data_IF_099916538702
#
_entry.id   IF_099916538702
#
_cell.length_a   1.000
_cell.length_b   1.000
_cell.length_c   1.000
_cell.angle_alpha   90.00
_cell.angle_beta   90.00
_cell.angle_gamma   90.00
#
_symmetry.space_group_name_H-M   'P 1'
#
loop_
_entity.id
_entity.type
_entity.pdbx_description
1 polymer ?
#
# COMPACT_ATOMS: atom_id res chain seq x y z
N UNK A 1 29.45 -5.31 14.02
CA UNK A 1 28.38 -6.83 14.32
C UNK A 1 28.15 -6.99 13.36
N UNK A 2 28.52 -8.17 11.95
CA UNK A 2 27.32 -8.58 11.21
C UNK A 2 26.16 -9.52 11.79
N UNK A 3 24.49 -8.81 11.43
CA UNK A 3 23.40 -9.58 11.59
C UNK A 3 23.64 -10.72 11.05
N UNK A 4 24.22 -11.69 11.25
CA UNK A 4 23.99 -13.31 10.93
C UNK A 4 22.82 -13.92 10.75
N UNK A 5 21.55 -13.00 9.88
CA UNK A 5 20.52 -13.85 9.93
C UNK A 5 20.72 -15.32 10.08
N UNK A 6 20.11 -16.27 10.77
CA UNK A 6 20.01 -17.40 11.21
C UNK A 6 19.65 -18.42 9.81
N UNK A 7 20.45 -19.45 9.55
CA UNK A 7 19.82 -20.01 7.85
C UNK A 7 18.26 -20.17 7.99
N UNK A 8 17.61 -20.29 6.63
CA UNK A 8 16.38 -20.01 6.85
C UNK A 8 16.15 -21.98 6.49
N UNK A 9 14.95 -21.85 7.90
CA UNK A 9 14.59 -23.25 8.21
C UNK A 9 13.42 -23.76 7.33
N UNK A 10 14.03 -25.18 6.73
CA UNK A 10 13.17 -25.65 5.47
C UNK A 10 11.59 -26.39 5.62
N UNK A 11 11.88 -26.65 7.13
CA UNK A 11 10.33 -26.66 7.54
C UNK A 11 9.05 -25.34 7.35
N UNK A 12 9.39 -24.32 7.36
CA UNK A 12 8.85 -23.67 7.76
C UNK A 12 8.68 -22.51 6.27
N UNK A 13 7.26 -22.21 5.63
CA UNK A 13 6.76 -21.58 4.68
C UNK A 13 7.72 -20.75 4.30
N UNK A 14 8.06 -20.47 3.11
CA UNK A 14 9.30 -18.93 3.12
C UNK A 14 8.36 -17.45 3.80
N UNK A 15 6.92 -17.68 2.98
CA UNK A 15 6.11 -16.52 3.56
C UNK A 15 6.59 -16.00 4.95
N UNK A 16 6.37 -16.92 6.16
CA UNK A 16 6.24 -16.65 7.72
C UNK A 16 7.99 -16.36 7.57
N UNK A 17 8.87 -16.54 7.68
CA UNK A 17 10.29 -16.28 7.12
C UNK A 17 10.67 -14.80 7.17
N UNK A 18 9.86 -14.37 5.93
CA UNK A 18 9.98 -13.14 5.06
C UNK A 18 9.94 -12.14 5.69
N UNK A 19 10.68 -11.28 5.95
CA UNK A 19 10.69 -9.77 6.46
C UNK A 19 9.47 -9.00 5.53
N UNK A 20 8.19 -8.63 6.56
CA UNK A 20 7.01 -7.95 5.97
C UNK A 20 6.82 -6.89 6.68
N UNK A 21 8.15 -5.76 7.18
CA UNK A 21 8.15 -4.27 7.91
C UNK A 21 8.10 -3.27 6.62
N UNK A 22 8.62 -3.48 5.75
CA UNK A 22 9.03 -2.33 4.48
C UNK A 22 7.35 -2.33 3.63
N UNK A 23 6.56 -3.43 3.47
CA UNK A 23 5.12 -3.20 2.83
C UNK A 23 4.23 -2.50 3.55
N UNK A 24 4.73 -3.31 4.96
CA UNK A 24 3.70 -2.78 6.24
C UNK A 24 3.62 -1.13 6.42
N UNK A 25 5.34 -0.64 6.18
CA UNK A 25 5.70 0.71 6.39
C UNK A 25 4.96 1.41 5.50
N UNK A 26 4.91 1.33 3.83
CA UNK A 26 3.79 1.26 3.09
C UNK A 26 2.63 1.37 3.13
N UNK A 27 1.66 0.69 3.98
CA UNK A 27 0.67 0.64 3.97
C UNK A 27 0.12 1.77 5.88
N UNK A 28 0.87 1.53 6.45
CA UNK A 28 1.00 2.34 7.41
C UNK A 28 1.15 4.60 7.03
N UNK A 29 1.82 4.51 6.26
CA UNK A 29 2.12 5.84 5.57
C UNK A 29 0.97 6.52 4.93
N UNK A 30 0.41 5.58 4.18
CA UNK A 30 -1.13 6.00 3.42
C UNK A 30 -2.12 5.99 3.95
N UNK A 31 -2.12 5.24 5.41
CA UNK A 31 -2.96 5.38 6.28
C UNK A 31 -2.97 7.19 7.02
N UNK A 32 -1.69 7.30 7.87
CA UNK A 32 -1.07 8.63 8.22
C UNK A 32 -1.36 9.83 6.70
N UNK A 33 -1.20 9.73 5.69
CA UNK A 33 -1.25 10.38 4.55
C UNK A 33 -2.86 11.07 4.87
N UNK A 34 -3.89 10.21 5.16
CA UNK A 34 -5.40 10.90 4.98
C UNK A 34 -5.06 11.20 6.01
N UNK A 35 -4.64 11.81 7.47
CA UNK A 35 -4.36 12.62 8.38
C UNK A 35 -3.68 14.05 7.98
N UNK A 36 -2.58 13.87 7.21
CA UNK A 36 -1.75 14.88 7.06
C UNK A 36 -2.11 15.32 5.60
N UNK A 37 -3.14 15.34 4.31
CA UNK A 37 -3.46 15.72 3.57
C UNK A 37 -2.73 15.28 2.80
N UNK A 38 -2.01 13.91 2.19
CA UNK A 38 -1.32 13.23 1.10
C UNK A 38 0.29 13.56 1.88
N UNK A 39 0.67 13.69 2.54
CA UNK A 39 2.39 14.29 2.95
C UNK A 39 3.03 13.23 2.73
N UNK A 40 2.61 12.03 3.64
CA UNK A 40 3.16 11.25 3.42
C UNK A 40 3.15 9.93 2.65
N UNK A 41 1.98 10.21 1.55
CA UNK A 41 1.79 9.37 0.73
C UNK A 41 3.00 9.05 -0.53
N UNK A 42 3.86 10.32 -0.73
CA UNK A 42 4.61 10.44 -1.81
C UNK A 42 6.31 9.57 -1.38
N UNK A 43 6.80 9.75 0.04
CA UNK A 43 7.21 8.77 0.70
C UNK A 43 7.54 7.11 0.89
N UNK A 44 5.79 7.03 0.98
CA UNK A 44 5.14 5.60 0.78
C UNK A 44 5.29 5.21 -0.62
N UNK A 45 5.21 6.10 -1.58
CA UNK A 45 5.12 5.16 -3.19
C UNK A 45 6.54 4.86 -3.38
N UNK A 46 7.37 5.97 -2.91
CA UNK A 46 9.10 5.75 -3.20
C UNK A 46 9.46 4.34 -2.70
N UNK A 47 9.22 4.40 -1.19
CA UNK A 47 9.48 3.32 -0.44
C UNK A 47 8.84 1.62 -1.12
N UNK A 48 7.69 2.01 -1.87
CA UNK A 48 7.49 0.62 -2.48
C UNK A 48 7.70 0.47 -3.87
N UNK A 49 8.31 1.67 -4.90
CA UNK A 49 9.38 0.77 -5.80
C UNK A 49 9.90 0.81 -5.71
N UNK A 50 11.17 1.45 -4.52
CA UNK A 50 12.30 0.66 -4.18
C UNK A 50 12.42 -0.78 -3.54
N UNK A 51 11.67 -0.46 -2.49
CA UNK A 51 11.56 -2.05 -1.94
C UNK A 51 11.21 -3.40 -3.02
N UNK A 52 10.13 -2.92 -4.27
CA UNK A 52 9.58 -3.68 -4.78
C UNK A 52 10.74 -4.91 -5.64
N UNK A 53 11.85 -4.04 -6.04
CA UNK A 53 12.92 -4.73 -6.80
C UNK A 53 13.52 -5.91 -6.09
N UNK A 54 13.53 -5.55 -4.87
CA UNK A 54 14.36 -6.83 -3.90
C UNK A 54 13.46 -7.73 -3.43
N UNK A 55 11.87 -7.50 -3.82
CA UNK A 55 10.83 -8.43 -2.85
C UNK A 55 10.67 -9.65 -3.51
N UNK A 56 10.48 -10.64 -2.73
CA UNK A 56 9.65 -11.97 -2.59
C UNK A 56 8.14 -12.45 -3.87
N UNK A 57 8.02 -12.78 -4.36
CA UNK A 57 7.03 -13.23 -5.33
C UNK A 57 5.70 -12.94 -4.89
N UNK A 58 5.41 -13.52 -3.51
CA UNK A 58 4.18 -13.34 -3.26
C UNK A 58 3.88 -11.73 -2.91
N UNK A 59 5.23 -11.18 -2.18
CA UNK A 59 5.04 -9.60 -1.84
C UNK A 59 4.73 -8.45 -2.76
N UNK A 60 5.51 -9.37 -3.68
CA UNK A 60 5.42 -7.98 -5.27
C UNK A 60 3.88 -8.04 -5.50
N UNK A 61 2.97 -8.67 -4.96
CA UNK A 61 1.58 -8.25 -5.28
C UNK A 61 0.65 -7.25 -4.26
N UNK A 62 1.42 -6.70 -2.85
CA UNK A 62 1.18 -5.57 -2.21
C UNK A 62 1.90 -4.39 -2.82
N UNK A 63 3.63 -4.33 -3.17
CA UNK A 63 3.38 -3.66 -3.92
C UNK A 63 2.86 -2.96 -5.05
N UNK A 64 2.73 -3.89 -5.97
CA UNK A 64 1.83 -3.31 -7.27
C UNK A 64 0.52 -2.73 -6.42
N UNK A 65 0.02 -3.00 -5.53
CA UNK A 65 -1.14 -3.04 -5.02
C UNK A 65 -1.06 -1.35 -4.40
N UNK A 66 0.09 -0.84 -3.67
CA UNK A 66 0.10 -0.26 -3.21
C UNK A 66 0.93 1.24 -4.04
N UNK A 67 1.50 0.78 -4.76
CA UNK A 67 1.74 1.53 -6.09
C UNK A 67 0.46 2.47 -7.11
N UNK A 68 -0.68 1.15 -7.11
CA UNK A 68 -1.66 1.65 -8.04
C UNK A 68 -3.02 2.39 -7.08
N UNK A 69 -2.87 2.37 -5.54
CA UNK A 69 -3.72 2.85 -4.50
C UNK A 69 -3.28 4.28 -4.45
N UNK A 70 -1.86 4.85 -4.66
CA UNK A 70 -1.67 5.97 -4.70
C UNK A 70 -1.73 6.75 -6.14
N UNK A 71 -1.21 6.14 -7.43
CA UNK A 71 -1.71 6.82 -8.69
C UNK A 71 -3.45 6.82 -8.93
N UNK A 72 -4.47 5.97 -8.54
CA UNK A 72 -4.91 6.14 -8.21
C UNK A 72 -6.03 6.97 -7.07
N UNK A 73 -5.46 7.28 -5.90
CA UNK A 73 -5.92 7.98 -5.22
C UNK A 73 -5.69 9.52 -5.58
N UNK A 74 -4.27 9.87 -6.34
CA UNK A 74 -3.90 11.03 -6.79
C UNK A 74 -4.58 11.27 -7.74
N UNK A 75 -5.29 10.45 -9.25
CA UNK A 75 -6.13 10.74 -9.95
C UNK A 75 -7.46 11.15 -9.58
N UNK A 76 -8.22 10.77 -8.46
CA UNK A 76 -9.34 10.98 -8.12
C UNK A 76 -9.13 12.08 -7.20
N UNK A 77 -8.27 12.20 -6.61
CA UNK A 77 -7.82 13.44 -5.86
C UNK A 77 -8.16 14.79 -6.39
N UNK A 78 -7.27 14.94 -7.78
CA UNK A 78 -7.24 16.17 -8.54
C UNK A 78 -8.46 16.22 -9.14
N UNK A 79 -9.39 15.20 -9.64
CA UNK A 79 -11.13 15.00 -10.38
C UNK A 79 -11.73 15.60 -9.56
N UNK A 80 -11.89 15.18 -8.17
CA UNK A 80 -12.66 15.50 -7.02
C UNK A 80 -12.02 17.13 -6.84
N UNK A 81 -10.68 18.20 -6.78
CA UNK A 81 -10.14 19.22 -6.46
C UNK A 81 -10.77 19.94 -7.72
N UNK A 82 -10.62 19.47 -9.00
CA UNK A 82 -11.00 19.97 -10.43
C UNK A 82 -13.07 20.40 -10.09
N UNK A 83 -13.70 19.74 -9.58
CA UNK A 83 -14.58 19.28 -9.60
C UNK A 83 -15.24 19.98 -8.24
N UNK A 84 -14.71 20.51 -6.88
CA UNK A 84 -14.79 20.76 -6.01
C UNK A 84 -15.86 22.69 -6.08
N UNK A 85 -15.39 23.05 -7.43
CA UNK A 85 -16.26 24.60 -7.63
C UNK A 85 -17.54 24.41 -7.86
N UNK A 86 -18.02 23.40 -8.38
CA UNK A 86 -19.60 22.87 -8.47
C UNK A 86 -20.05 22.10 -7.28
N UNK A 87 -19.50 21.69 -6.26
CA UNK A 87 -19.90 21.25 -5.06
C UNK A 87 -19.75 19.76 -5.16
N UNK A 88 -19.14 18.55 -6.54
CA UNK A 88 -18.98 17.59 -6.61
C UNK A 88 -17.48 17.02 -5.89
N UNK A 89 -16.67 17.72 -6.00
CA UNK A 89 -15.83 17.43 -5.16
C UNK A 89 -15.85 16.91 -3.42
N UNK A 90 -17.15 17.88 -2.84
CA UNK A 90 -17.18 17.46 -1.43
C UNK A 90 -17.34 16.07 -1.56
N UNK A 91 -18.07 15.57 -2.27
CA UNK A 91 -18.49 14.09 -2.26
C UNK A 91 -17.52 13.00 -2.82
N UNK A 92 -16.29 13.40 -3.78
CA UNK A 92 -15.47 12.75 -4.08
C UNK A 92 -14.03 12.31 -3.85
N UNK A 93 -13.95 13.80 -2.84
CA UNK A 93 -12.66 14.23 -2.28
C UNK A 93 -12.73 12.70 -0.80
N UNK A 94 -13.71 12.94 0.36
CA UNK A 94 -14.07 11.93 1.63
C UNK A 94 -14.31 10.47 0.61
N UNK A 95 -14.83 10.25 -0.33
CA UNK A 95 -14.95 8.96 -1.01
C UNK A 95 -13.81 8.46 -1.37
N UNK A 96 -12.90 9.03 -1.65
CA UNK A 96 -11.20 8.81 -2.02
C UNK A 96 -10.50 8.49 -0.63
N UNK A 97 -10.99 9.16 0.03
CA UNK A 97 -10.09 8.90 1.56
C UNK A 97 -10.80 7.59 1.99
N UNK A 98 -11.87 7.20 2.37
CA UNK A 98 -12.24 5.39 2.49
C UNK A 98 -12.09 4.88 1.64
N UNK A 99 -11.93 4.97 0.36
CA UNK A 99 -11.08 4.09 -0.75
C UNK A 99 -10.11 3.40 0.12
N UNK A 100 -9.06 4.55 -0.14
CA UNK A 100 -7.80 4.53 0.34
C UNK A 100 -7.27 3.90 1.48
N UNK A 101 -8.49 4.02 2.91
CA UNK A 101 -8.35 3.31 4.45
C UNK A 101 -8.81 2.01 3.93
N UNK A 102 -9.76 1.55 3.03
CA UNK A 102 -10.22 0.41 3.31
C UNK A 102 -9.06 -0.43 2.29
N UNK A 103 -8.60 -0.30 1.26
CA UNK A 103 -7.30 -0.84 0.50
C UNK A 103 -6.48 -1.02 1.15
N UNK A 104 -6.09 -0.15 2.09
CA UNK A 104 -4.86 -0.21 2.82
C UNK A 104 -4.86 -0.80 3.66
N UNK A 105 -6.51 -1.38 4.83
CA UNK A 105 -6.95 -2.08 5.86
C UNK A 105 -6.88 -3.82 4.99
N UNK A 106 -7.38 -3.61 3.86
CA UNK A 106 -7.64 -5.13 3.42
C UNK A 106 -6.07 -5.90 2.83
N UNK A 107 -4.98 -4.68 1.95
CA UNK A 107 -3.75 -5.34 1.84
C UNK A 107 -3.07 -5.50 3.27
N UNK A 108 -3.75 -4.73 3.83
CA UNK A 108 -2.58 -4.79 5.56
C UNK A 108 -2.75 -6.36 6.13
N UNK A 109 -4.35 -6.66 5.98
CA UNK A 109 -4.81 -8.42 6.50
C UNK A 109 -4.05 -9.40 5.24
N UNK A 110 -3.99 -9.05 4.59
CA UNK A 110 -3.47 -9.99 3.95
C UNK A 110 -2.06 -10.19 4.04
N UNK A 111 -1.23 -9.20 4.38
CA UNK A 111 0.15 -9.01 4.12
C UNK A 111 0.70 -9.94 5.86
N UNK A 112 -0.52 -9.18 6.67
CA UNK A 112 -0.27 -10.27 8.01
C UNK A 112 -0.69 -12.02 8.08
N UNK A 113 -1.67 -12.16 7.58
CA UNK A 113 -1.51 -13.42 7.11
C UNK A 113 -0.60 -14.38 6.45
N UNK A 114 0.67 -13.23 5.86
CA UNK A 114 1.75 -14.05 4.54
C UNK A 114 1.37 -14.42 3.45
N UNK A 115 0.00 -13.62 3.18
CA UNK A 115 -0.61 -14.15 2.07
C UNK A 115 -0.37 -13.04 0.72
N UNK A 116 0.00 -13.52 -0.39
CA UNK A 116 -0.13 -12.34 -1.53
C UNK A 116 -1.52 -11.72 -1.79
N UNK A 117 -1.66 -10.45 -2.00
CA UNK A 117 -2.90 -10.03 -2.25
C UNK A 117 -3.54 -10.42 -3.66
N UNK A 118 -4.73 -10.95 -3.31
CA UNK A 118 -5.26 -11.60 -4.76
C UNK A 118 -6.04 -10.64 -6.10
N UNK A 119 -5.42 -9.26 -6.07
CA UNK A 119 -5.86 -8.86 -7.31
C UNK A 119 -5.39 -7.24 -7.19
N UNK A 120 -4.30 -7.54 -7.58
CA UNK A 120 -3.52 -6.33 -7.07
C UNK A 120 -3.23 -5.53 -7.88
N UNK A 121 -3.81 -5.76 -9.39
CA UNK A 121 -4.38 -4.70 -10.66
C UNK A 121 -5.48 -4.52 -10.51
N UNK A 122 -6.69 -4.78 -9.46
CA UNK A 122 -7.82 -4.36 -9.97
C UNK A 122 -7.90 -2.72 -8.92
N UNK A 123 -8.81 -2.02 -9.69
CA UNK A 123 -9.00 -0.48 -9.16
C UNK A 123 -9.82 -0.29 -8.26
N UNK A 124 -11.27 -1.49 -7.56
CA UNK A 124 -12.01 -1.27 -6.51
C UNK A 124 -11.67 -2.01 -5.31
N UNK A 125 -11.07 -3.30 -5.23
CA UNK A 125 -10.75 -3.89 -3.82
C UNK A 125 -9.83 -4.91 -4.42
#
# INVERSE_FOLDING_TARGET
MTHVDPPADPAVPPALQDDKTMPLVVYILYLVALLTVGATAVVGVILAYVSKAAAPEWMLSHYVFQIRTFWLSLLFTVIGAVLTPIGIGFVILPAVGIWVAVRCILGLSWLTKGQAYPTPRNWMI
#
